data_IF_661436863837
#
_entry.id   IF_661436863837
#
_cell.length_a   1.000
_cell.length_b   1.000
_cell.length_c   1.000
_cell.angle_alpha   90.00
_cell.angle_beta   90.00
_cell.angle_gamma   90.00
#
_symmetry.space_group_name_H-M   'P 1'
#
loop_
_entity.id
_entity.type
_entity.pdbx_description
1 polymer ?
#
# COMPACT_ATOMS: atom_id res chain seq x y z
N UNK A 1 18.20 47.29 87.90
CA UNK A 1 16.15 46.86 87.81
C UNK A 1 15.78 45.67 87.52
N UNK A 2 15.66 44.93 88.37
CA UNK A 2 14.22 45.08 89.03
C UNK A 2 13.33 44.11 87.83
N UNK A 3 12.27 43.38 87.80
CA UNK A 3 12.09 42.50 88.81
C UNK A 3 11.33 40.97 88.17
N UNK A 4 11.23 40.02 88.13
CA UNK A 4 10.61 39.14 88.57
C UNK A 4 8.78 38.88 88.17
N UNK A 5 8.50 38.45 88.03
CA UNK A 5 6.75 37.97 88.46
C UNK A 5 6.35 36.30 87.78
N UNK A 6 6.01 35.83 88.57
CA UNK A 6 5.21 34.13 88.04
C UNK A 6 4.09 34.54 88.71
N UNK A 7 2.72 33.99 88.27
CA UNK A 7 1.86 33.17 88.69
C UNK A 7 0.16 33.38 87.87
N UNK A 8 -0.59 32.91 88.15
CA UNK A 8 -0.85 31.46 88.70
C UNK A 8 -2.46 31.34 88.00
N UNK A 9 -2.50 29.92 87.93
CA UNK A 9 -3.72 29.16 87.81
C UNK A 9 -4.70 29.59 88.65
N UNK A 10 -6.13 29.81 88.19
CA UNK A 10 -7.13 29.00 88.96
C UNK A 10 -8.61 29.03 88.19
N UNK A 11 -8.79 27.44 87.82
CA UNK A 11 -10.32 26.98 87.49
C UNK A 11 -11.69 27.48 87.11
N UNK A 12 -12.47 27.27 85.94
CA UNK A 12 -13.62 27.12 86.50
C UNK A 12 -14.15 26.04 85.52
N UNK A 13 -15.32 24.89 85.85
CA UNK A 13 -15.88 24.04 85.25
C UNK A 13 -17.32 24.13 84.08
N UNK A 14 -17.01 23.59 82.66
CA UNK A 14 -17.93 22.17 82.22
C UNK A 14 -19.29 23.09 82.32
N UNK A 15 -19.73 23.49 81.25
CA UNK A 15 -21.13 22.94 80.91
C UNK A 15 -21.68 22.06 79.44
N UNK A 16 -22.66 21.37 79.10
CA UNK A 16 -22.33 20.34 77.72
C UNK A 16 -22.91 21.35 76.71
N UNK A 17 -22.73 20.82 75.44
CA UNK A 17 -23.76 20.65 74.33
C UNK A 17 -23.04 19.47 73.33
N UNK A 18 -24.15 18.70 72.81
CA UNK A 18 -24.45 16.71 73.06
C UNK A 18 -23.55 17.03 71.17
N UNK A 19 -22.34 16.04 70.82
CA UNK A 19 -21.77 15.54 69.51
C UNK A 19 -22.21 14.51 69.64
N UNK A 20 -23.29 13.86 68.85
CA UNK A 20 -23.13 11.88 68.61
C UNK A 20 -21.85 11.84 67.24
N UNK A 21 -21.83 10.66 67.21
CA UNK A 21 -20.08 10.38 66.39
C UNK A 21 -20.93 9.45 65.65
N UNK A 22 -20.63 9.28 64.29
CA UNK A 22 -20.58 8.61 63.46
C UNK A 22 -19.24 7.65 63.25
N UNK A 23 -18.84 6.62 62.55
CA UNK A 23 -17.88 5.91 62.38
C UNK A 23 -16.85 5.98 61.59
N UNK A 24 -15.87 5.84 61.61
CA UNK A 24 -14.60 5.90 60.71
C UNK A 24 -15.13 5.07 59.29
N UNK A 25 -14.82 4.69 58.22
CA UNK A 25 -14.60 3.97 56.90
C UNK A 25 -13.18 3.17 57.11
N UNK A 26 -13.56 1.78 56.79
CA UNK A 26 -12.31 0.84 56.84
C UNK A 26 -11.95 0.95 55.44
N UNK A 27 -10.46 -0.11 55.38
CA UNK A 27 -9.63 -0.09 54.28
C UNK A 27 -9.88 -1.18 53.57
N UNK A 28 -9.84 -0.80 52.18
CA UNK A 28 -9.94 -2.31 51.24
C UNK A 28 -9.33 -3.43 51.01
N UNK A 29 -9.86 -4.93 50.94
CA UNK A 29 -8.92 -6.14 51.24
C UNK A 29 -7.94 -5.82 49.26
N UNK A 30 -7.03 -6.11 49.24
CA UNK A 30 -6.51 -6.47 47.44
C UNK A 30 -7.12 -7.45 46.77
N UNK A 31 -7.36 -6.83 45.09
CA UNK A 31 -8.18 -8.06 44.07
C UNK A 31 -7.66 -9.13 44.31
N UNK A 32 -8.33 -9.98 43.84
CA UNK A 32 -8.38 -11.54 43.69
C UNK A 32 -8.06 -11.57 41.88
N UNK A 33 -7.70 -12.52 41.14
CA UNK A 33 -7.53 -13.00 39.86
C UNK A 33 -9.08 -13.15 39.25
N UNK A 34 -9.73 -12.33 38.95
CA UNK A 34 -11.12 -12.96 37.98
C UNK A 34 -11.22 -12.53 36.44
N UNK A 35 -10.29 -12.30 35.99
CA UNK A 35 -10.02 -12.37 34.46
C UNK A 35 -10.48 -13.73 33.80
N UNK A 36 -9.75 -15.30 34.22
CA UNK A 36 -9.43 -16.49 33.37
C UNK A 36 -10.76 -17.04 33.86
N UNK A 37 -11.78 -16.95 34.57
CA UNK A 37 -13.13 -17.69 34.80
C UNK A 37 -14.04 -17.10 34.12
N UNK A 38 -14.36 -15.75 33.66
CA UNK A 38 -15.44 -15.51 32.58
C UNK A 38 -15.52 -15.70 31.43
N UNK A 39 -13.93 -16.19 31.10
CA UNK A 39 -14.00 -16.91 29.26
C UNK A 39 -14.21 -18.20 29.31
N UNK A 40 -13.49 -19.34 30.19
CA UNK A 40 -14.21 -20.47 30.73
C UNK A 40 -15.65 -20.51 30.50
N UNK A 41 -16.34 -19.90 31.34
CA UNK A 41 -17.69 -19.44 31.37
C UNK A 41 -18.28 -19.34 30.30
N UNK A 42 -18.18 -18.58 29.63
CA UNK A 42 -18.82 -18.20 28.25
C UNK A 42 -18.29 -19.17 26.86
N UNK A 43 -16.87 -19.88 26.98
CA UNK A 43 -16.89 -20.60 26.30
C UNK A 43 -17.76 -21.89 26.33
N UNK A 44 -17.60 -22.31 27.43
CA UNK A 44 -18.82 -23.73 28.23
C UNK A 44 -20.00 -23.15 27.45
N UNK A 45 -20.45 -22.13 28.28
CA UNK A 45 -21.90 -21.38 27.54
C UNK A 45 -22.44 -21.63 26.04
N UNK A 46 -20.94 -20.79 25.26
CA UNK A 46 -21.84 -21.10 24.07
C UNK A 46 -21.35 -22.74 23.58
N UNK A 47 -20.95 -23.26 24.01
CA UNK A 47 -20.37 -24.66 23.77
C UNK A 47 -21.57 -25.32 24.00
N UNK A 48 -22.52 -25.17 25.04
CA UNK A 48 -23.71 -25.95 25.79
C UNK A 48 -24.89 -25.33 24.77
N UNK A 49 -24.39 -24.25 24.31
CA UNK A 49 -25.27 -23.79 23.12
C UNK A 49 -25.75 -24.43 22.23
N UNK A 50 -24.12 -24.85 21.36
CA UNK A 50 -23.83 -25.09 19.83
C UNK A 50 -24.30 -26.82 20.07
N UNK A 51 -24.51 -27.47 21.60
CA UNK A 51 -24.95 -28.98 21.51
C UNK A 51 -26.69 -29.16 21.52
N UNK A 52 -27.21 -28.13 21.96
CA UNK A 52 -28.74 -28.31 21.58
C UNK A 52 -29.64 -27.85 20.58
N UNK A 53 -28.50 -27.53 19.31
CA UNK A 53 -29.52 -27.02 18.06
C UNK A 53 -29.32 -28.43 17.22
N UNK A 54 -30.58 -28.97 18.03
CA UNK A 54 -31.13 -30.07 16.88
C UNK A 54 -31.49 -30.14 15.56
N UNK A 55 -30.20 -29.84 14.57
CA UNK A 55 -29.90 -29.10 13.25
C UNK A 55 -30.52 -30.47 12.31
N UNK A 56 -31.95 -30.55 11.77
CA UNK A 56 -32.68 -31.53 10.85
C UNK A 56 -31.17 -31.90 9.77
N UNK A 57 -31.47 -33.42 9.45
CA UNK A 57 -30.48 -34.32 9.38
C UNK A 57 -30.32 -33.72 8.13
N UNK A 58 -31.33 -32.95 7.23
CA UNK A 58 -30.62 -32.40 6.06
C UNK A 58 -30.21 -30.95 5.90
N UNK A 59 -29.93 -30.78 6.80
CA UNK A 59 -29.29 -29.35 7.29
C UNK A 59 -27.58 -30.02 6.97
N UNK A 60 -27.81 -30.53 7.90
CA UNK A 60 -25.96 -31.72 8.17
C UNK A 60 -25.58 -32.07 6.35
N UNK A 61 -26.70 -32.56 5.92
CA UNK A 61 -26.23 -33.08 4.20
C UNK A 61 -26.05 -32.21 3.58
N UNK A 62 -26.67 -30.52 3.96
CA UNK A 62 -26.69 -29.57 3.20
C UNK A 62 -25.00 -29.05 3.42
N UNK A 63 -24.73 -28.93 4.90
CA UNK A 63 -23.52 -28.58 5.30
C UNK A 63 -21.81 -29.37 4.65
N UNK A 64 -22.43 -31.17 4.65
CA UNK A 64 -21.23 -31.97 4.54
C UNK A 64 -21.08 -31.71 2.46
N UNK A 65 -22.64 -31.42 1.73
CA UNK A 65 -22.44 -31.23 0.49
C UNK A 65 -21.07 -29.92 0.03
N UNK A 66 -21.93 -28.55 1.00
CA UNK A 66 -20.58 -27.58 0.93
C UNK A 66 -19.69 -28.00 0.58
N UNK A 67 -19.00 -28.54 2.24
CA UNK A 67 -17.54 -29.17 2.30
C UNK A 67 -16.69 -29.43 1.43
N UNK A 68 -18.05 -30.73 0.94
CA UNK A 68 -17.16 -31.59 0.13
C UNK A 68 -17.42 -30.63 -1.41
N UNK A 69 -17.80 -29.93 -1.64
CA UNK A 69 -17.71 -28.75 -3.25
C UNK A 69 -16.56 -28.16 -3.00
N UNK A 70 -16.21 -27.67 -1.74
CA UNK A 70 -15.22 -26.38 -0.97
C UNK A 70 -13.76 -27.49 -1.20
N UNK A 71 -13.95 -28.85 -0.64
CA UNK A 71 -12.37 -29.70 -0.13
C UNK A 71 -12.57 -29.43 -1.93
N UNK A 72 -13.47 -29.84 -3.11
CA UNK A 72 -13.49 -30.58 -4.48
C UNK A 72 -12.57 -29.41 -4.86
N UNK A 73 -13.11 -28.13 -4.87
CA UNK A 73 -12.75 -26.78 -5.30
C UNK A 73 -11.23 -26.71 -4.62
N UNK A 74 -10.80 -26.75 -3.74
CA UNK A 74 -9.41 -26.68 -3.28
C UNK A 74 -8.27 -27.30 -3.88
N UNK A 75 -8.70 -29.03 -4.29
CA UNK A 75 -7.82 -29.71 -4.93
C UNK A 75 -7.88 -29.86 -6.51
N UNK A 76 -8.72 -29.24 -6.92
CA UNK A 76 -8.85 -29.05 -8.39
C UNK A 76 -8.05 -27.77 -8.10
N UNK A 77 -8.25 -26.65 -7.27
CA UNK A 77 -6.77 -25.47 -7.73
C UNK A 77 -5.65 -25.79 -7.54
N UNK A 78 -5.12 -26.84 -6.41
CA UNK A 78 -3.99 -27.16 -5.97
C UNK A 78 -3.47 -28.29 -7.48
N UNK A 79 -4.63 -29.11 -7.97
CA UNK A 79 -4.30 -29.73 -9.27
C UNK A 79 -3.33 -28.95 -10.49
N UNK A 80 -4.44 -27.76 -10.14
CA UNK A 80 -3.96 -26.64 -11.05
C UNK A 80 -2.80 -26.15 -11.27
N UNK A 81 -2.33 -25.66 -9.88
CA UNK A 81 -1.50 -25.56 -10.17
C UNK A 81 -0.09 -26.07 -9.78
N UNK A 82 -0.33 -27.23 -9.24
CA UNK A 82 0.80 -28.71 -9.58
C UNK A 82 0.91 -28.81 -11.01
N UNK A 83 0.08 -29.15 -11.89
CA UNK A 83 0.19 -29.61 -13.36
C UNK A 83 0.51 -28.29 -14.14
N UNK A 84 0.39 -27.16 -13.46
CA UNK A 84 1.19 -25.58 -14.78
C UNK A 84 2.16 -25.38 -14.44
N UNK A 85 3.24 -26.03 -14.03
CA UNK A 85 4.44 -25.32 -13.54
C UNK A 85 5.19 -26.73 -14.35
N UNK A 86 5.56 -26.78 -15.73
CA UNK A 86 6.83 -26.95 -16.26
C UNK A 86 7.12 -26.16 -17.58
N UNK A 87 8.22 -25.46 -17.44
CA UNK A 87 8.88 -24.83 -18.33
C UNK A 87 8.20 -23.21 -18.87
N UNK A 88 9.00 -22.34 -18.04
CA UNK A 88 9.42 -21.35 -18.82
C UNK A 88 11.01 -21.21 -19.31
N UNK A 89 11.09 -22.06 -20.46
CA UNK A 89 12.57 -21.66 -21.03
C UNK A 89 12.39 -20.26 -21.89
N UNK A 90 12.95 -19.37 -21.35
CA UNK A 90 14.13 -18.66 -22.02
C UNK A 90 14.68 -19.22 -23.50
N UNK A 91 13.89 -19.29 -24.84
CA UNK A 91 14.13 -19.15 -25.78
C UNK A 91 12.91 -19.00 -26.74
N UNK A 92 13.20 -17.77 -27.55
CA UNK A 92 12.14 -17.47 -28.32
C UNK A 92 13.00 -16.45 -28.89
N UNK A 93 14.19 -16.02 -29.24
CA UNK A 93 14.93 -15.44 -30.59
C UNK A 93 16.12 -16.00 -30.90
N UNK A 94 15.64 -16.65 -31.59
CA UNK A 94 16.93 -17.25 -32.23
C UNK A 94 16.62 -18.14 -33.60
N UNK A 95 15.77 -17.46 -34.22
CA UNK A 95 15.39 -18.43 -35.96
C UNK A 95 15.26 -17.39 -36.74
N UNK A 96 16.67 -16.74 -37.07
CA UNK A 96 16.37 -16.14 -38.59
C UNK A 96 18.13 -15.47 -38.98
N UNK A 97 18.91 -16.48 -38.20
CA UNK A 97 20.17 -16.57 -38.84
C UNK A 97 20.84 -17.96 -39.26
N UNK A 98 21.01 -18.14 -40.78
CA UNK A 98 21.45 -19.50 -40.26
C UNK A 98 21.27 -20.28 -41.96
N UNK A 99 21.44 -20.25 -43.17
CA UNK A 99 20.97 -21.30 -43.85
C UNK A 99 20.45 -21.02 -45.02
N UNK A 100 21.05 -20.23 -46.68
CA UNK A 100 21.90 -21.57 -47.30
C UNK A 100 23.01 -20.67 -48.15
N UNK A 101 24.28 -21.37 -48.34
CA UNK A 101 25.19 -21.31 -49.23
C UNK A 101 24.63 -21.01 -50.82
N UNK A 102 25.54 -20.10 -51.34
CA UNK A 102 25.70 -20.16 -52.73
C UNK A 102 26.24 -21.20 -53.49
N UNK A 103 25.61 -21.44 -54.98
CA UNK A 103 26.71 -22.71 -55.63
C UNK A 103 26.61 -21.88 -56.86
N UNK A 104 28.44 -22.01 -57.34
CA UNK A 104 28.77 -22.02 -59.10
C UNK A 104 28.94 -20.49 -59.12
N UNK A 105 30.38 -20.86 -59.49
CA UNK A 105 30.83 -20.00 -60.77
C UNK A 105 30.63 -19.95 -61.70
N UNK A 106 30.81 -19.12 -62.68
CA UNK A 106 31.03 -19.10 -64.09
C UNK A 106 31.36 -17.83 -64.40
N UNK A 107 32.56 -16.90 -64.94
CA UNK A 107 33.44 -16.52 -65.85
C UNK A 107 32.66 -14.95 -66.36
N UNK A 108 33.66 -14.12 -66.60
CA UNK A 108 33.43 -12.76 -67.12
C UNK A 108 34.76 -11.42 -66.87
N UNK A 109 35.78 -11.43 -67.41
CA UNK A 109 36.86 -10.37 -66.78
C UNK A 109 35.98 -8.91 -67.17
N UNK A 110 36.36 -7.72 -66.56
CA UNK A 110 36.70 -6.46 -67.06
C UNK A 110 37.06 -5.35 -66.14
N UNK A 111 38.32 -5.16 -66.16
CA UNK A 111 38.60 -3.70 -65.64
C UNK A 111 38.57 -2.80 -64.58
N UNK A 112 39.23 -2.17 -64.16
CA UNK A 112 39.39 -0.53 -63.78
C UNK A 112 38.91 0.21 -63.29
N UNK A 113 39.86 0.66 -61.81
CA UNK A 113 40.57 1.62 -61.12
C UNK A 113 39.12 2.49 -59.64
N UNK A 114 40.59 2.27 -59.13
CA UNK A 114 40.19 3.61 -57.92
C UNK A 114 39.73 3.85 -56.90
N UNK A 115 40.32 3.81 -55.32
CA UNK A 115 39.78 4.11 -54.24
C UNK A 115 39.32 5.22 -54.63
N UNK A 116 38.53 6.20 -53.45
CA UNK A 116 38.29 7.03 -52.46
C UNK A 116 37.84 6.96 -51.12
N UNK A 117 38.20 7.42 -50.57
CA UNK A 117 37.89 7.42 -48.97
C UNK A 117 36.98 8.65 -48.83
N UNK A 118 35.78 8.12 -48.14
CA UNK A 118 34.63 8.90 -47.64
C UNK A 118 33.99 8.64 -46.07
N UNK A 119 35.01 9.81 -45.55
CA UNK A 119 33.80 10.06 -44.21
C UNK A 119 32.88 8.88 -43.40
N UNK A 120 33.40 8.67 -42.13
CA UNK A 120 32.52 8.43 -41.12
C UNK A 120 31.44 9.90 -40.56
N UNK A 121 29.83 9.59 -41.00
CA UNK A 121 29.08 10.74 -39.64
C UNK A 121 28.74 9.61 -38.70
N UNK A 122 28.87 9.96 -37.54
CA UNK A 122 28.82 9.74 -36.14
C UNK A 122 27.48 9.80 -36.18
N UNK A 123 26.66 9.28 -34.89
CA UNK A 123 25.22 9.12 -35.03
C UNK A 123 24.46 8.10 -34.61
N UNK A 124 24.70 7.07 -34.38
CA UNK A 124 23.86 6.14 -34.20
C UNK A 124 22.76 6.20 -32.83
N UNK A 125 21.94 7.09 -32.78
CA UNK A 125 20.88 7.28 -32.21
C UNK A 125 20.24 5.70 -31.47
N UNK A 126 20.51 5.58 -30.58
CA UNK A 126 19.70 4.31 -29.83
C UNK A 126 18.02 4.67 -30.08
N UNK A 127 17.48 4.03 -31.27
CA UNK A 127 15.60 3.71 -31.38
C UNK A 127 15.35 2.85 -30.22
N UNK A 128 14.98 3.37 -29.18
CA UNK A 128 14.09 2.56 -28.29
C UNK A 128 13.18 1.81 -29.13
N UNK A 129 13.20 0.84 -28.69
CA UNK A 129 11.91 -0.33 -29.18
C UNK A 129 10.54 0.12 -28.37
N UNK A 130 9.84 1.33 -28.95
CA UNK A 130 8.79 1.87 -28.64
C UNK A 130 7.79 0.68 -28.72
N UNK A 131 7.61 -0.27 -27.44
CA UNK A 131 6.38 -1.29 -27.27
C UNK A 131 5.50 -0.86 -27.43
N UNK A 132 4.72 -1.86 -28.81
CA UNK A 132 3.58 -1.10 -29.44
C UNK A 132 2.38 -1.51 -28.70
N UNK A 133 1.32 -0.52 -27.48
CA UNK A 133 0.87 -0.72 -26.94
C UNK A 133 -0.64 -0.58 -27.13
N UNK A 134 -0.78 -0.30 -28.51
CA UNK A 134 -2.31 -0.16 -29.46
C UNK A 134 -2.56 0.90 -29.81
N UNK A 135 -3.85 1.56 -29.99
CA UNK A 135 -4.76 2.62 -30.88
C UNK A 135 -5.74 2.39 -29.77
N UNK A 136 -6.21 3.68 -29.29
CA UNK A 136 -7.87 3.96 -29.27
C UNK A 136 -8.10 4.87 -29.84
N UNK A 137 -9.39 4.85 -30.60
CA UNK A 137 -10.66 6.10 -31.21
C UNK A 137 -11.46 6.64 -30.11
N UNK A 138 -11.31 7.80 -30.70
CA UNK A 138 -12.10 8.52 -29.04
C UNK A 138 -13.16 10.13 -29.98
N UNK A 139 -13.80 10.56 -29.11
CA UNK A 139 -14.52 11.86 -29.88
C UNK A 139 -14.37 12.44 -28.89
N UNK A 140 -14.49 14.13 -29.05
CA UNK A 140 -14.43 15.06 -27.81
C UNK A 140 -15.64 15.89 -28.43
N UNK A 141 -15.82 16.47 -27.49
CA UNK A 141 -17.11 17.78 -28.19
C UNK A 141 -17.48 18.45 -27.33
N UNK A 142 -18.09 19.79 -27.06
CA UNK A 142 -18.33 20.91 -25.80
C UNK A 142 -19.54 21.03 -26.11
N UNK A 143 -20.55 20.70 -25.21
CA UNK A 143 -21.60 21.89 -25.15
C UNK A 143 -21.60 22.91 -24.72
N UNK A 144 -21.46 24.22 -25.02
CA UNK A 144 -21.05 25.27 -24.76
C UNK A 144 -22.78 25.45 -24.15
N UNK A 145 -23.76 25.30 -24.58
CA UNK A 145 -24.94 25.33 -23.52
C UNK A 145 -25.07 25.00 -22.37
N UNK A 146 -24.81 23.72 -22.13
CA UNK A 146 -24.83 22.89 -20.56
C UNK A 146 -23.61 22.91 -20.05
N UNK A 147 -22.84 24.08 -20.54
CA UNK A 147 -21.25 23.54 -20.04
C UNK A 147 -20.68 22.16 -20.03
N UNK A 148 -21.16 21.29 -20.72
CA UNK A 148 -20.26 19.92 -20.48
C UNK A 148 -19.75 19.61 -21.69
N UNK A 149 -18.28 18.75 -21.12
CA UNK A 149 -17.58 18.00 -22.02
C UNK A 149 -18.03 16.56 -22.19
N UNK A 150 -18.29 16.75 -23.89
CA UNK A 150 -18.85 15.32 -24.21
C UNK A 150 -17.43 14.31 -24.07
N UNK A 151 -16.99 13.11 -24.01
CA UNK A 151 -16.46 12.20 -24.07
C UNK A 151 -16.99 10.84 -24.84
N UNK A 152 -16.58 10.90 -26.00
CA UNK A 152 -16.79 9.57 -26.81
C UNK A 152 -15.45 8.82 -26.92
N UNK A 153 -15.81 7.47 -25.98
CA UNK A 153 -14.96 6.29 -26.18
C UNK A 153 -15.67 5.31 -27.84
N UNK A 154 -14.76 4.77 -28.66
CA UNK A 154 -15.38 4.23 -29.32
C UNK A 154 -14.95 2.86 -29.64
N UNK A 155 -13.36 2.68 -30.26
CA UNK A 155 -12.84 1.26 -30.34
C UNK A 155 -11.34 1.75 -30.04
N UNK A 156 -10.54 0.41 -29.51
CA UNK A 156 -9.42 0.18 -29.26
C UNK A 156 -8.86 -0.78 -30.81
N UNK A 157 -7.60 -0.80 -31.12
CA UNK A 157 -7.17 -1.27 -32.39
C UNK A 157 -5.39 -2.15 -31.43
N UNK A 158 -5.39 -3.58 -32.07
CA UNK A 158 -3.92 -4.03 -31.80
C UNK A 158 -3.35 -3.89 -30.24
N UNK A 159 -4.32 -4.00 -29.14
CA UNK A 159 -3.98 -4.15 -27.88
C UNK A 159 -3.48 -5.20 -27.72
N UNK A 160 -2.04 -5.08 -26.60
CA UNK A 160 -1.56 -6.35 -26.64
C UNK A 160 -2.18 -7.64 -25.69
N UNK A 161 -1.70 -8.81 -25.69
CA UNK A 161 -2.53 -9.63 -25.29
C UNK A 161 -2.12 -9.87 -23.50
N UNK A 162 -2.52 -9.32 -22.19
CA UNK A 162 -2.42 -9.05 -21.46
C UNK A 162 -2.44 -10.47 -20.64
N UNK A 163 -3.27 -11.32 -20.71
CA UNK A 163 -3.69 -12.72 -20.26
C UNK A 163 -2.79 -13.80 -21.02
N UNK A 164 -2.76 -15.01 -20.64
CA UNK A 164 -1.71 -16.35 -20.10
C UNK A 164 -3.17 -16.99 -21.69
N UNK A 165 -4.14 -16.82 -21.51
CA UNK A 165 -4.78 -17.28 -23.20
C UNK A 165 -4.24 -16.28 -24.67
N UNK A 166 -3.64 -15.80 -24.14
CA UNK A 166 -2.98 -14.82 -25.30
C UNK A 166 -4.47 -13.96 -25.90
N UNK A 167 -5.08 -13.49 -24.90
CA UNK A 167 -6.31 -12.43 -24.96
C UNK A 167 -6.66 -11.12 -23.87
N UNK A 168 -6.83 -10.08 -24.31
CA UNK A 168 -6.53 -9.23 -23.18
C UNK A 168 -8.80 -9.08 -22.81
N UNK A 169 -9.29 -8.76 -22.09
CA UNK A 169 -10.40 -8.19 -20.99
C UNK A 169 -10.44 -6.78 -21.46
N UNK A 170 -10.55 -5.57 -22.11
CA UNK A 170 -10.10 -4.21 -22.24
C UNK A 170 -11.52 -3.70 -21.82
N UNK A 171 -11.08 -2.61 -20.82
CA UNK A 171 -12.38 -1.82 -20.73
C UNK A 171 -11.32 -0.34 -20.57
N UNK A 172 -11.83 0.89 -20.44
CA UNK A 172 -10.83 1.99 -20.60
C UNK A 172 -11.90 3.15 -19.37
N UNK A 173 -11.05 3.46 -19.00
CA UNK A 173 -11.07 4.37 -17.42
C UNK A 173 -11.30 5.89 -17.90
N UNK A 174 -12.28 6.99 -18.01
CA UNK A 174 -12.27 8.30 -18.22
C UNK A 174 -12.44 9.48 -17.11
N UNK A 175 -11.11 10.10 -17.33
CA UNK A 175 -11.10 10.29 -15.61
C UNK A 175 -10.45 12.35 -16.04
N UNK A 176 -10.35 13.29 -15.49
CA UNK A 176 -9.64 14.82 -16.14
C UNK A 176 -8.71 15.20 -14.55
N UNK A 177 -7.61 15.19 -15.24
CA UNK A 177 -6.40 16.01 -14.18
C UNK A 177 -6.58 17.17 -13.84
N UNK A 178 -6.48 17.85 -12.41
CA UNK A 178 -6.08 16.99 -11.46
C UNK A 178 -7.32 16.48 -10.57
N UNK A 179 -8.60 16.18 -10.84
CA UNK A 179 -9.52 16.08 -10.15
C UNK A 179 -9.89 14.17 -10.69
N UNK A 180 -9.35 13.31 -10.00
CA UNK A 180 -9.10 11.98 -10.08
C UNK A 180 -10.51 11.56 -9.07
N UNK A 181 -11.77 12.12 -8.62
CA UNK A 181 -12.83 11.98 -8.07
C UNK A 181 -13.46 11.49 -9.02
N UNK A 182 -13.62 11.70 -10.15
CA UNK A 182 -14.73 11.83 -11.09
C UNK A 182 -14.18 10.82 -12.16
N UNK A 183 -14.29 9.62 -11.82
CA UNK A 183 -14.34 8.59 -12.87
C UNK A 183 -14.96 7.47 -13.65
N UNK A 184 -14.91 7.88 -14.97
CA UNK A 184 -16.34 6.75 -15.47
C UNK A 184 -14.90 5.60 -16.24
N UNK A 185 -16.42 4.28 -16.24
CA UNK A 185 -15.83 3.54 -16.94
C UNK A 185 -16.26 2.64 -17.95
N UNK A 186 -16.03 1.98 -19.10
CA UNK A 186 -16.40 1.50 -20.22
C UNK A 186 -16.77 -0.03 -19.41
N UNK A 187 -18.38 -0.75 -20.25
CA UNK A 187 -18.34 -2.07 -20.39
C UNK A 187 -17.16 -2.64 -20.63
N UNK A 188 -16.76 -3.87 -19.71
CA UNK A 188 -15.54 -4.64 -20.52
C UNK A 188 -15.71 -5.27 -21.49
N UNK A 189 -14.93 -5.72 -22.59
CA UNK A 189 -14.97 -6.50 -23.64
C UNK A 189 -14.16 -7.79 -23.33
N UNK A 190 -14.61 -8.58 -23.62
CA UNK A 190 -13.82 -10.17 -22.84
C UNK A 190 -13.44 -10.59 -24.11
N UNK A 191 -11.72 -11.09 -23.94
CA UNK A 191 -11.18 -11.59 -25.30
C UNK A 191 -11.06 -10.88 -26.26
N UNK A 192 -10.37 -9.95 -26.44
CA UNK A 192 -10.75 -9.10 -27.34
C UNK A 192 -9.69 -7.66 -27.77
N UNK A 193 -8.48 -7.93 -28.81
CA UNK A 193 -7.65 -6.83 -28.98
C UNK A 193 -8.00 -5.75 -29.56
N UNK A 194 -9.52 -6.16 -30.70
CA UNK A 194 -9.84 -4.82 -30.61
C UNK A 194 -11.16 -4.31 -30.52
N UNK A 195 -11.31 -4.15 -29.51
CA UNK A 195 -12.96 -4.11 -29.09
C UNK A 195 -13.35 -2.51 -29.50
N UNK A 196 -14.83 -2.65 -29.32
CA UNK A 196 -15.54 -1.75 -29.88
C UNK A 196 -16.83 -1.15 -28.63
N UNK A 197 -16.59 -0.24 -28.39
CA UNK A 197 -17.55 0.84 -27.09
C UNK A 197 -18.37 1.01 -26.98
N UNK A 198 -17.85 1.96 -28.38
CA UNK A 198 -19.33 3.18 -28.31
C UNK A 198 -20.06 3.78 -27.21
N UNK A 199 -19.37 3.93 -26.23
CA UNK A 199 -19.58 4.73 -24.77
C UNK A 199 -19.40 5.82 -24.80
N UNK A 200 -20.42 6.83 -24.45
CA UNK A 200 -19.99 8.28 -23.87
C UNK A 200 -20.49 8.98 -22.68
N UNK A 201 -19.92 9.66 -22.65
CA UNK A 201 -19.15 10.30 -21.31
C UNK A 201 -19.64 11.56 -21.12
N UNK A 202 -20.11 12.16 -19.90
CA UNK A 202 -20.51 13.47 -19.69
C UNK A 202 -19.55 14.41 -18.25
N UNK A 203 -18.99 15.09 -18.69
CA UNK A 203 -18.37 15.93 -17.36
C UNK A 203 -19.02 17.28 -17.57
N UNK A 204 -19.67 17.76 -16.11
CA UNK A 204 -19.97 18.67 -16.40
C UNK A 204 -19.35 20.15 -15.49
N UNK A 205 -18.65 20.74 -16.63
CA UNK A 205 -17.78 21.43 -16.05
C UNK A 205 -17.61 23.03 -16.78
N UNK A 206 -17.49 24.35 -16.65
CA UNK A 206 -17.63 25.38 -17.25
C UNK A 206 -16.29 25.29 -18.22
N UNK A 207 -16.51 25.70 -19.18
CA UNK A 207 -15.29 25.60 -19.97
C UNK A 207 -14.06 26.70 -19.75
N UNK A 208 -14.46 27.67 -18.99
CA UNK A 208 -13.21 29.12 -18.33
C UNK A 208 -12.37 28.10 -17.28
N UNK A 209 -12.79 26.91 -16.54
CA UNK A 209 -11.89 25.44 -16.15
C UNK A 209 -11.65 24.56 -16.89
N UNK A 210 -11.76 24.65 -17.83
CA UNK A 210 -11.00 23.30 -18.46
C UNK A 210 -9.86 23.25 -18.97
N UNK A 211 -9.32 24.83 -19.56
CA UNK A 211 -7.62 25.00 -20.06
C UNK A 211 -6.52 24.53 -19.25
N UNK A 212 -6.99 24.59 -17.99
CA UNK A 212 -6.08 24.00 -16.62
C UNK A 212 -6.19 22.34 -17.16
N UNK A 213 -7.18 21.70 -17.13
CA UNK A 213 -6.83 20.16 -16.65
C UNK A 213 -6.60 19.33 -18.37
N UNK A 214 -6.78 17.66 -17.64
CA UNK A 214 -6.06 16.94 -18.72
C UNK A 214 -7.02 15.82 -19.09
N UNK A 215 -7.50 15.22 -19.94
CA UNK A 215 -8.27 14.33 -19.80
C UNK A 215 -7.52 13.25 -20.32
N UNK A 216 -7.64 12.14 -19.19
CA UNK A 216 -7.01 10.99 -19.33
C UNK A 216 -7.90 9.93 -19.54
N UNK A 217 -7.20 8.98 -20.85
CA UNK A 217 -7.76 7.48 -21.56
C UNK A 217 -7.45 6.78 -20.77
N UNK A 218 -7.47 5.69 -20.07
CA UNK A 218 -6.58 5.40 -19.57
C UNK A 218 -7.38 3.48 -19.82
N UNK A 219 -6.42 2.53 -20.65
CA UNK A 219 -6.74 1.10 -21.10
C UNK A 219 -6.41 0.38 -19.54
N UNK A 220 -7.19 -0.51 -19.35
CA UNK A 220 -6.75 -1.74 -18.43
C UNK A 220 -7.88 -3.08 -19.15
N UNK A 221 -6.81 -3.65 -18.60
CA UNK A 221 -6.77 -4.91 -18.66
C UNK A 221 -7.89 -6.32 -17.80
N UNK A 222 -8.93 -6.18 -17.83
CA UNK A 222 -10.00 -6.71 -16.75
C UNK A 222 -9.73 -8.39 -16.71
N UNK A 223 -8.84 -8.40 -15.31
CA UNK A 223 -8.59 -9.35 -14.32
C UNK A 223 -10.23 -9.86 -13.07
N UNK A 224 -10.31 -11.65 -13.41
CA UNK A 224 -11.40 -11.64 -12.47
C UNK A 224 -10.76 -11.93 -11.17
N UNK A 225 -9.82 -12.59 -11.19
CA UNK A 225 -8.63 -12.74 -9.66
C UNK A 225 -7.28 -12.32 -9.97
N UNK A 226 -7.66 -11.30 -9.57
CA UNK A 226 -6.04 -10.12 -9.72
C UNK A 226 -6.35 -8.65 -9.68
N UNK A 227 -5.27 -8.00 -9.47
CA UNK A 227 -5.05 -6.46 -10.22
C UNK A 227 -5.57 -6.32 -11.17
N UNK A 228 -6.07 -5.22 -11.52
CA UNK A 228 -6.10 -5.33 -13.54
C UNK A 228 -5.03 -4.58 -14.01
N UNK A 229 -4.41 -5.18 -14.98
CA UNK A 229 -3.18 -4.66 -15.81
C UNK A 229 -3.85 -3.40 -16.56
N UNK A 230 -2.70 -2.53 -16.39
CA UNK A 230 -2.74 -1.31 -16.78
C UNK A 230 -2.26 -1.75 -18.57
N UNK A 231 -2.86 -1.48 -19.59
CA UNK A 231 -2.24 -1.50 -21.27
C UNK A 231 -1.66 -0.38 -21.09
N UNK A 232 -2.35 0.95 -21.26
CA UNK A 232 -1.67 2.23 -21.71
C UNK A 232 -2.42 3.26 -21.59
N UNK A 233 -2.35 4.60 -22.02
CA UNK A 233 -3.39 5.55 -21.55
C UNK A 233 -2.79 6.74 -22.55
N UNK A 234 -3.61 7.56 -22.44
CA UNK A 234 -3.85 8.89 -23.48
C UNK A 234 -3.81 9.95 -22.75
N UNK A 235 -3.24 10.87 -22.70
CA UNK A 235 -3.38 12.01 -21.69
C UNK A 235 -3.83 13.42 -23.07
N UNK A 236 -4.86 13.79 -22.91
CA UNK A 236 -5.32 15.45 -23.49
C UNK A 236 -5.49 16.43 -22.73
N UNK A 237 -3.93 17.11 -22.81
CA UNK A 237 -3.99 18.34 -22.31
C UNK A 237 -5.47 19.27 -22.92
N UNK A 238 -5.80 19.81 -22.07
CA UNK A 238 -7.22 20.41 -22.91
C UNK A 238 -7.45 21.69 -23.43
N UNK A 239 -6.00 22.26 -22.62
CA UNK A 239 -5.68 23.54 -23.99
C UNK A 239 -4.93 23.45 -25.10
N UNK A 240 -4.50 21.83 -25.83
CA UNK A 240 -3.81 21.85 -26.98
C UNK A 240 -5.34 21.38 -27.77
N UNK A 241 -6.83 21.23 -27.44
CA UNK A 241 -7.64 20.82 -28.16
C UNK A 241 -8.78 22.18 -28.61
N UNK A 242 -8.80 22.24 -29.81
CA UNK A 242 -10.20 23.00 -30.43
C UNK A 242 -11.01 22.51 -29.89
N UNK A 243 -11.92 22.82 -29.26
CA UNK A 243 -13.71 22.63 -28.64
C UNK A 243 -14.65 23.39 -29.66
N UNK A 244 -14.15 24.31 -30.30
CA UNK A 244 -15.20 25.17 -31.18
C UNK A 244 -15.85 24.05 -32.29
N UNK A 245 -15.06 22.16 -32.62
CA UNK A 245 -15.46 21.57 -33.41
C UNK A 245 -15.84 20.42 -32.90
N UNK A 246 -16.56 19.36 -32.59
CA UNK A 246 -16.42 17.76 -32.75
C UNK A 246 -14.60 17.35 -33.12
N UNK A 247 -13.98 17.19 -32.59
CA UNK A 247 -12.89 16.54 -32.36
C UNK A 247 -13.06 14.97 -32.50
N UNK A 248 -12.47 13.90 -33.41
CA UNK A 248 -12.51 12.63 -33.51
C UNK A 248 -11.32 12.40 -34.55
N UNK A 249 -10.19 11.26 -33.61
CA UNK A 249 -9.28 10.84 -33.58
C UNK A 249 -8.70 9.80 -33.47
N UNK A 250 -7.83 9.09 -33.91
CA UNK A 250 -6.68 8.00 -33.59
C UNK A 250 -5.64 8.47 -32.64
N UNK A 251 -5.30 7.70 -31.62
CA UNK A 251 -3.81 8.03 -31.03
C UNK A 251 -3.22 6.88 -30.61
N UNK A 252 -1.77 6.74 -30.56
CA UNK A 252 -1.69 5.82 -30.17
C UNK A 252 -1.53 5.34 -28.16
N UNK A 253 -1.83 4.34 -27.79
CA UNK A 253 -1.51 4.12 -26.40
C UNK A 253 -0.47 4.39 -25.93
N UNK A 254 0.20 5.40 -24.80
CA UNK A 254 1.37 5.54 -24.25
C UNK A 254 1.66 4.33 -23.13
N UNK A 255 2.73 4.30 -22.36
CA UNK A 255 2.52 3.76 -21.49
C UNK A 255 2.46 4.35 -20.25
N UNK A 256 1.74 4.13 -19.43
CA UNK A 256 0.74 5.05 -18.34
C UNK A 256 2.19 4.92 -17.25
N UNK A 257 2.32 5.84 -16.56
CA UNK A 257 3.44 6.22 -14.89
C UNK A 257 2.66 4.95 -14.15
N UNK A 258 3.09 4.55 -13.97
CA UNK A 258 2.98 3.55 -12.96
C UNK A 258 1.89 4.39 -11.80
N UNK A 259 0.72 4.47 -11.46
CA UNK A 259 -0.01 4.72 -10.99
C UNK A 259 0.73 5.18 -9.29
N UNK A 260 1.46 6.46 -9.28
CA UNK A 260 1.97 6.60 -7.85
C UNK A 260 0.91 6.33 -7.07
N UNK A 261 1.35 4.84 -6.44
CA UNK A 261 1.30 4.36 -5.60
C UNK A 261 0.66 5.70 -4.18
N UNK A 262 -0.47 5.44 -3.75
CA UNK A 262 -0.81 7.08 -2.84
C UNK A 262 0.09 7.61 -1.86
N UNK A 263 1.02 8.44 -1.72
CA UNK A 263 1.93 8.37 -1.19
C UNK A 263 1.73 8.64 0.67
N UNK A 264 2.12 7.67 1.47
CA UNK A 264 1.49 7.07 3.37
C UNK A 264 2.20 8.24 3.60
N UNK A 265 3.29 8.60 3.31
CA UNK A 265 4.20 9.84 3.94
C UNK A 265 5.57 8.68 4.23
N UNK A 266 6.49 9.78 4.78
CA UNK A 266 7.73 9.09 5.06
C UNK A 266 8.19 9.49 6.90
N UNK A 267 8.75 8.52 7.48
CA UNK A 267 8.61 8.84 8.67
C UNK A 267 10.41 8.51 9.25
N UNK A 268 11.04 9.49 9.82
CA UNK A 268 12.33 10.19 10.70
C UNK A 268 12.58 9.24 11.86
N UNK A 269 13.45 8.02 11.91
CA UNK A 269 13.74 7.45 12.77
C UNK A 269 15.33 7.43 13.11
N UNK A 270 15.82 7.57 14.25
CA UNK A 270 17.00 7.03 14.86
C UNK A 270 16.91 5.79 15.56
N UNK A 271 17.95 5.00 14.94
CA UNK A 271 18.81 3.82 15.72
C UNK A 271 19.80 3.82 16.45
N UNK A 272 19.64 3.04 17.62
CA UNK A 272 21.26 3.19 18.35
C UNK A 272 21.35 1.72 18.70
N UNK A 273 22.44 1.44 18.94
CA UNK A 273 22.71 0.32 19.36
C UNK A 273 23.62 -0.21 20.49
N UNK A 274 24.04 -0.35 21.35
CA UNK A 274 25.15 -0.21 22.39
C UNK A 274 25.14 -2.25 22.89
N UNK A 275 26.17 -2.74 21.72
CA UNK A 275 26.06 -4.05 22.47
C UNK A 275 26.46 -4.44 23.75
N UNK A 276 27.41 -3.78 24.07
CA UNK A 276 27.79 -3.94 25.72
C UNK A 276 26.79 -4.13 26.94
N UNK A 277 25.50 -3.27 26.33
CA UNK A 277 24.54 -3.61 27.25
C UNK A 277 23.65 -4.38 26.85
N UNK A 278 23.42 -4.86 25.80
CA UNK A 278 22.42 -5.38 25.08
C UNK A 278 21.23 -4.07 24.64
N UNK A 279 21.38 -2.99 24.40
CA UNK A 279 20.51 -1.98 24.39
C UNK A 279 20.53 -1.67 22.94
N UNK A 280 19.35 -1.48 22.44
CA UNK A 280 18.18 -1.15 21.51
C UNK A 280 17.53 0.68 21.69
N UNK A 281 18.06 1.63 21.03
CA UNK A 281 17.17 2.58 21.27
C UNK A 281 16.66 3.22 20.14
N UNK A 282 15.55 3.43 20.01
CA UNK A 282 14.90 3.69 18.63
C UNK A 282 14.11 5.07 19.28
N UNK A 283 14.33 6.08 18.42
CA UNK A 283 13.70 7.29 18.39
C UNK A 283 13.00 7.50 17.54
N UNK A 284 11.95 7.66 18.02
CA UNK A 284 10.95 8.67 16.66
C UNK A 284 10.78 10.07 16.63
N UNK A 285 11.28 10.40 15.60
CA UNK A 285 11.55 11.43 15.39
C UNK A 285 10.59 12.52 14.88
N UNK A 286 10.54 12.43 13.55
CA UNK A 286 8.77 12.78 13.15
C UNK A 286 8.30 12.32 11.83
N UNK A 287 7.24 12.51 10.95
CA UNK A 287 7.02 12.49 10.30
C UNK A 287 6.55 13.46 8.88
N UNK A 288 6.49 13.14 7.86
CA UNK A 288 5.67 13.99 6.88
C UNK A 288 4.80 13.83 5.61
N UNK A 289 4.35 14.51 5.27
CA UNK A 289 3.45 14.11 4.24
C UNK A 289 2.72 12.83 4.39
N UNK A 290 1.86 12.97 5.45
CA UNK A 290 0.92 11.19 5.94
C UNK A 290 -0.09 11.73 5.32
N UNK A 291 -0.64 10.69 4.89
CA UNK A 291 -1.98 10.54 4.18
C UNK A 291 -3.48 10.88 5.26
N UNK A 292 -3.93 11.61 4.74
CA UNK A 292 -5.51 12.34 5.54
C UNK A 292 -6.50 10.74 5.40
N UNK A 293 -6.66 10.80 6.89
CA UNK A 293 -7.55 9.24 6.96
C UNK A 293 -9.17 10.11 7.51
N UNK A 294 -8.84 11.33 8.04
CA UNK A 294 -10.49 11.97 8.58
C UNK A 294 -11.22 12.50 7.21
N UNK A 295 -12.98 12.49 7.34
CA UNK A 295 -13.52 13.01 6.70
C UNK A 295 -13.77 14.12 7.48
N UNK A 296 -13.24 15.57 7.01
CA UNK A 296 -13.37 17.07 7.24
C UNK A 296 -11.64 17.09 8.16
N UNK A 297 -11.07 16.37 8.67
CA UNK A 297 -9.13 16.84 9.35
C UNK A 297 -8.90 16.61 8.58
N UNK A 298 -7.24 16.88 9.39
CA UNK A 298 -6.40 16.18 8.91
C UNK A 298 -6.21 14.87 9.37
N UNK A 299 -5.28 14.43 10.29
CA UNK A 299 -4.93 13.19 11.16
C UNK A 299 -4.79 13.38 12.26
N UNK A 300 -4.68 12.54 12.74
CA UNK A 300 -4.27 12.90 14.66
C UNK A 300 -2.99 11.58 14.97
N UNK A 301 -2.30 11.32 14.44
CA UNK A 301 -1.39 10.60 13.94
C UNK A 301 -0.31 10.08 15.47
N UNK A 302 -0.13 8.61 15.16
CA UNK A 302 0.62 8.14 16.57
C UNK A 302 1.83 6.97 16.20
N UNK A 303 2.63 6.37 16.78
CA UNK A 303 3.24 5.47 15.85
C UNK A 303 3.30 4.65 16.86
N UNK A 304 3.16 3.06 16.49
CA UNK A 304 3.23 1.78 17.51
C UNK A 304 4.70 1.08 16.84
N UNK A 305 5.14 0.91 17.56
CA UNK A 305 6.67 0.17 17.38
C UNK A 305 6.57 -1.52 18.38
N UNK A 306 6.52 -2.48 17.20
CA UNK A 306 6.69 -3.36 17.87
C UNK A 306 8.00 -4.45 17.45
N UNK A 307 8.38 -4.90 18.38
CA UNK A 307 9.64 -5.82 18.36
C UNK A 307 8.98 -7.26 18.16
N UNK A 308 9.60 -7.79 17.43
CA UNK A 308 9.47 -9.17 17.02
C UNK A 308 10.29 -10.30 16.31
N UNK A 309 10.18 -11.72 16.98
CA UNK A 309 11.36 -12.46 16.57
C UNK A 309 10.37 -13.72 16.21
N UNK A 310 10.93 -14.38 15.12
CA UNK A 310 10.53 -15.60 14.34
C UNK A 310 8.96 -15.43 14.04
N UNK A 311 8.38 -14.50 13.62
CA UNK A 311 6.91 -14.23 13.83
C UNK A 311 6.15 -14.16 14.81
N UNK A 312 6.80 -13.96 16.26
CA UNK A 312 6.73 -13.91 17.26
C UNK A 312 6.56 -12.23 18.08
N UNK A 313 5.36 -11.55 18.18
CA UNK A 313 5.74 -10.56 18.89
C UNK A 313 6.19 -10.33 19.91
N UNK A 314 6.61 -9.83 20.34
CA UNK A 314 7.97 -10.03 22.08
C UNK A 314 7.75 -8.56 22.76
N UNK A 315 8.00 -7.30 22.43
CA UNK A 315 7.35 -6.14 23.05
C UNK A 315 6.61 -5.26 22.31
N UNK A 316 5.71 -4.06 22.58
CA UNK A 316 5.36 -3.04 21.78
C UNK A 316 5.12 -1.85 22.68
N UNK A 317 5.57 -0.63 22.10
CA UNK A 317 5.54 0.43 22.53
C UNK A 317 4.78 1.60 21.22
N UNK A 318 4.24 2.66 21.95
CA UNK A 318 3.69 3.81 21.16
C UNK A 318 4.35 5.34 21.86
N UNK A 319 4.02 5.81 20.91
CA UNK A 319 3.96 7.47 21.16
C UNK A 319 3.12 7.92 21.50
N UNK A 320 2.78 9.46 21.70
CA UNK A 320 1.76 10.22 22.51
C UNK A 320 1.09 10.35 20.59
N UNK A 321 -0.17 10.93 21.07
CA UNK A 321 -0.90 11.50 20.00
C UNK A 321 -0.81 12.81 19.26
N UNK A 322 -0.83 13.11 17.92
CA UNK A 322 -0.29 14.47 17.28
C UNK A 322 -1.87 14.73 16.80
N UNK A 323 -2.34 15.84 17.77
CA UNK A 323 -3.78 16.03 17.00
C UNK A 323 -3.75 17.03 15.62
N UNK A 324 -4.25 16.32 14.45
CA UNK A 324 -4.91 17.64 13.50
C UNK A 324 -3.48 17.86 12.11
N UNK A 325 -2.33 16.58 12.06
CA UNK A 325 -1.16 17.47 11.36
C UNK A 325 -0.80 15.74 10.42
N UNK A 326 -0.60 16.44 9.10
CA UNK A 326 0.13 15.43 8.62
C UNK A 326 1.81 15.55 8.71
N UNK A 327 2.03 16.55 9.41
CA UNK A 327 3.92 16.62 9.33
C UNK A 327 3.83 16.71 11.12
N UNK A 328 3.52 15.25 12.16
CA UNK A 328 3.96 15.39 13.30
C UNK A 328 5.45 15.50 13.83
N UNK A 329 5.80 16.17 14.50
CA UNK A 329 7.12 16.20 15.68
C UNK A 329 6.59 15.14 16.98
N UNK A 330 7.61 13.83 16.86
CA UNK A 330 7.68 13.28 18.13
C UNK A 330 8.47 13.35 18.89
N UNK A 331 9.94 12.88 18.72
CA UNK A 331 11.17 13.41 19.10
C UNK A 331 10.88 12.26 20.32
N UNK A 332 10.68 11.11 20.67
CA UNK A 332 9.92 10.13 21.61
C UNK A 332 10.87 8.72 21.29
N UNK A 333 11.74 8.62 22.53
CA UNK A 333 13.23 7.60 22.49
C UNK A 333 12.17 6.24 23.44
N UNK A 334 12.61 4.95 22.44
CA UNK A 334 12.33 4.28 23.39
C UNK A 334 12.78 3.01 23.35
N UNK A 335 13.56 1.87 24.61
CA UNK A 335 14.61 0.96 24.57
C UNK A 335 14.06 -0.51 24.63
N UNK A 336 14.49 -0.91 23.76
CA UNK A 336 14.48 -2.59 24.10
C UNK A 336 15.76 -2.95 24.53
N UNK A 337 15.71 -4.71 25.77
CA UNK A 337 16.88 -5.44 25.54
C UNK A 337 17.02 -6.46 25.03
N UNK A 338 18.12 -6.29 23.84
CA UNK A 338 18.22 -7.20 22.54
C UNK A 338 19.81 -7.48 22.51
N UNK A 339 20.29 -8.94 23.48
CA UNK A 339 21.41 -9.37 23.49
C UNK A 339 21.91 -9.49 21.56
N UNK A 340 23.42 -9.50 21.85
CA UNK A 340 24.10 -9.15 20.52
C UNK A 340 23.77 -10.34 19.67
N UNK A 341 23.79 -11.95 20.20
CA UNK A 341 23.42 -12.60 19.78
C UNK A 341 22.11 -13.15 19.07
N UNK A 342 21.07 -12.06 19.57
CA UNK A 342 19.94 -12.44 18.79
C UNK A 342 19.26 -10.81 17.70
N UNK A 343 21.06 -9.87 17.74
CA UNK A 343 20.19 -8.73 16.68
C UNK A 343 20.33 -8.53 15.83
N UNK A 344 20.33 -9.82 14.92
CA UNK A 344 20.44 -10.11 13.62
C UNK A 344 19.28 -11.18 13.60
N UNK A 345 18.46 -11.51 14.41
CA UNK A 345 17.23 -12.23 14.31
C UNK A 345 15.77 -11.64 14.27
N UNK A 346 16.03 -10.41 15.11
CA UNK A 346 14.91 -9.58 15.48
C UNK A 346 14.68 -8.63 14.10
N UNK A 347 13.38 -8.34 14.36
CA UNK A 347 12.32 -7.15 13.36
C UNK A 347 11.68 -6.31 14.28
N UNK A 348 11.97 -5.18 13.91
CA UNK A 348 10.84 -3.61 14.21
C UNK A 348 10.15 -3.35 13.53
N UNK A 349 8.95 -3.84 13.87
CA UNK A 349 7.70 -3.09 12.93
C UNK A 349 7.39 -1.93 13.56
N UNK A 350 7.15 -0.77 12.80
CA UNK A 350 6.83 0.57 12.93
C UNK A 350 5.71 0.79 12.37
N UNK A 351 4.65 1.20 12.82
CA UNK A 351 3.39 1.37 12.09
C UNK A 351 3.08 2.67 12.73
N UNK A 352 2.39 3.52 11.58
CA UNK A 352 1.87 4.92 11.82
C UNK A 352 0.72 4.92 11.63
N UNK A 353 -0.19 5.18 12.78
CA UNK A 353 -1.61 5.08 13.09
C UNK A 353 -2.11 6.55 13.51
N UNK A 354 -3.74 6.38 11.76
CA UNK A 354 -4.26 7.73 12.88
C UNK A 354 -5.24 7.20 14.00
N UNK A 355 -5.41 8.20 14.87
CA UNK A 355 -5.90 8.28 16.38
C UNK A 355 -7.84 9.03 16.01
N UNK A 356 -8.26 7.57 15.82
CA UNK A 356 -9.82 7.54 15.89
C UNK A 356 -10.71 8.02 17.35
N UNK A 357 -11.12 8.96 17.82
CA UNK A 357 -12.28 8.84 19.15
C UNK A 357 -13.12 7.99 19.04
N UNK A 358 -13.83 7.93 17.87
CA UNK A 358 -14.61 6.93 17.74
C UNK A 358 -14.56 5.66 16.97
N UNK A 359 -14.47 4.76 17.39
CA UNK A 359 -14.01 3.62 16.67
C UNK A 359 -12.97 3.10 16.73
N UNK A 360 -11.80 2.11 15.50
CA UNK A 360 -10.74 1.56 15.56
C UNK A 360 -9.57 2.28 14.83
N UNK A 361 -8.84 2.83 15.42
CA UNK A 361 -7.49 3.16 15.05
C UNK A 361 -7.22 2.58 13.37
N UNK A 362 -7.42 3.77 12.17
CA UNK A 362 -7.05 3.51 11.16
C UNK A 362 -5.39 3.36 11.08
N UNK A 363 -4.66 2.15 10.01
CA UNK A 363 -2.94 2.40 9.92
C UNK A 363 -3.15 3.02 8.78
N UNK A 364 -2.41 3.74 8.78
CA UNK A 364 -1.39 4.98 7.78
C UNK A 364 -1.03 4.56 7.02
N UNK A 365 0.15 3.83 7.33
CA UNK A 365 1.11 3.50 6.30
C UNK A 365 2.50 2.30 7.74
N UNK A 366 3.18 1.57 7.15
CA UNK A 366 4.26 0.25 7.96
C UNK A 366 5.27 0.56 7.42
N UNK A 367 6.58 0.33 8.11
CA UNK A 367 7.85 0.08 7.69
C UNK A 367 8.03 -1.06 8.85
N UNK A 368 9.05 -1.62 8.49
CA UNK A 368 9.40 -2.65 8.99
C UNK A 368 11.35 -2.99 8.81
N UNK A 369 12.09 -3.04 9.99
CA UNK A 369 13.32 -3.02 9.78
C UNK A 369 13.81 -3.84 10.69
N UNK A 370 15.14 -4.60 10.34
CA UNK A 370 16.32 -5.41 11.00
C UNK A 370 15.92 -6.75 10.04
N UNK A 371 15.51 -8.33 10.84
CA UNK A 371 15.84 -8.93 9.86
C UNK A 371 15.08 -9.35 9.39
N UNK A 372 15.24 -9.50 7.40
CA UNK A 372 14.34 -9.92 6.31
C UNK A 372 13.81 -8.77 5.71
N UNK A 373 14.55 -7.26 6.37
CA UNK A 373 14.41 -6.12 5.61
C UNK A 373 15.37 -6.13 4.45
N UNK A 374 14.32 -4.99 3.54
CA UNK A 374 15.65 -4.86 2.03
C UNK A 374 15.55 -3.58 2.02
N UNK A 375 16.62 -3.17 1.06
CA UNK A 375 16.34 -1.55 0.67
C UNK A 375 17.08 -0.61 1.88
N UNK A 376 15.87 0.77 2.52
CA UNK A 376 16.43 1.38 3.24
C UNK A 376 16.39 1.09 4.32
N UNK A 377 15.61 -0.09 4.89
CA UNK A 377 15.64 -1.18 5.97
C UNK A 377 16.52 -1.40 6.12
N UNK A 378 17.12 -2.40 5.25
CA UNK A 378 18.22 -3.23 5.51
C UNK A 378 19.45 -2.28 5.56
N UNK A 379 19.97 -1.11 4.67
CA UNK A 379 20.68 -0.01 5.00
C UNK A 379 20.90 0.64 6.48
N UNK A 380 19.64 0.99 7.18
CA UNK A 380 19.67 1.87 8.02
C UNK A 380 19.93 0.69 9.02
N UNK A 381 19.53 -0.47 9.16
CA UNK A 381 19.94 -1.62 10.07
C UNK A 381 21.56 -1.49 10.25
N UNK A 382 22.07 -2.17 8.85
CA UNK A 382 23.55 -2.36 8.67
C UNK A 382 24.42 -0.80 9.34
N UNK A 383 23.85 -0.07 9.40
CA UNK A 383 24.31 1.55 9.11
C UNK A 383 24.60 1.53 11.01
N UNK A 384 23.61 1.73 11.41
CA UNK A 384 23.26 1.13 12.61
C UNK A 384 24.22 -0.05 13.74
N UNK A 385 24.43 -0.84 13.13
CA UNK A 385 25.41 -2.35 13.95
C UNK A 385 26.64 -1.68 13.54
N UNK A 386 27.38 -1.23 12.17
CA UNK A 386 28.64 -0.47 11.75
C UNK A 386 29.07 0.39 12.87
N UNK A 387 28.11 1.16 13.46
CA UNK A 387 27.99 2.32 14.27
C UNK A 387 27.50 2.55 16.08
N UNK A 388 28.57 1.25 16.26
CA UNK A 388 28.21 1.27 17.74
C UNK A 388 28.16 2.10 18.60
N UNK A 389 26.83 2.18 19.64
CA UNK A 389 26.95 3.58 20.35
C UNK A 389 26.68 4.76 19.52
N UNK A 390 26.37 5.08 18.13
CA UNK A 390 26.34 6.53 17.49
C UNK A 390 24.77 6.04 17.25
N UNK A 391 24.01 6.92 17.45
CA UNK A 391 22.48 7.36 16.45
C UNK A 391 23.08 7.06 15.42
N UNK A 392 22.04 6.46 14.85
CA UNK A 392 21.76 7.12 12.82
C UNK A 392 20.07 7.36 12.47
N UNK A 393 20.40 8.36 12.29
CA UNK A 393 19.07 8.87 11.41
C UNK A 393 18.48 8.71 9.76
N UNK A 394 17.64 8.04 9.65
CA UNK A 394 17.30 7.67 8.48
C UNK A 394 15.70 8.20 8.27
N UNK A 395 15.73 8.23 7.18
CA UNK A 395 13.85 8.47 6.54
C UNK A 395 13.26 7.17 6.26
N UNK A 396 12.30 6.46 6.15
CA UNK A 396 11.63 5.48 5.36
C UNK A 396 10.49 5.79 5.03
N UNK A 397 9.88 5.81 4.04
CA UNK A 397 8.85 6.01 3.06
C UNK A 397 7.74 4.76 3.72
N UNK A 398 6.36 4.94 4.06
CA UNK A 398 5.51 4.17 4.58
C UNK A 398 5.08 3.54 3.50
N UNK A 399 5.07 2.32 4.01
CA UNK A 399 4.61 1.65 2.76
C UNK A 399 2.65 1.23 3.28
N UNK A 400 1.86 0.62 2.74
CA UNK A 400 0.90 -0.25 2.69
C UNK A 400 0.64 -1.56 4.02
N UNK A 401 0.03 -1.60 5.20
CA UNK A 401 0.10 -2.96 5.56
C UNK A 401 -0.14 -4.18 5.40
N UNK A 402 -0.63 -4.15 4.26
CA UNK A 402 -0.89 -5.80 3.56
C UNK A 402 0.83 -5.98 2.93
N UNK A 403 1.54 -4.87 2.36
CA UNK A 403 2.56 -5.21 1.40
C UNK A 403 4.05 -5.96 2.37
N UNK A 404 3.59 -4.85 3.36
CA UNK A 404 4.96 -4.97 4.41
C UNK A 404 4.23 -6.67 5.29
N UNK A 405 3.40 -6.88 5.75
CA UNK A 405 2.84 -8.20 6.21
C UNK A 405 2.91 -9.50 5.16
N UNK A 406 2.97 -8.54 4.00
CA UNK A 406 3.38 -10.20 2.80
C UNK A 406 4.80 -10.27 2.43
N UNK A 407 5.40 -9.54 3.06
CA UNK A 407 7.21 -9.09 2.51
C UNK A 407 7.68 -9.93 4.20
N UNK A 408 6.61 -9.82 4.85
CA UNK A 408 7.34 -10.47 6.56
C UNK A 408 7.18 -12.13 6.16
N UNK A 409 6.57 -12.44 5.57
CA UNK A 409 5.94 -13.98 5.07
C UNK A 409 6.69 -14.89 4.20
N UNK A 410 7.31 -13.45 3.38
CA UNK A 410 8.12 -14.17 2.48
C UNK A 410 9.20 -14.77 2.70
N UNK A 411 9.98 -16.12 2.33
CA UNK A 411 10.83 -17.03 2.67
C UNK A 411 11.71 -16.52 2.12
N UNK A 412 12.87 -15.89 3.66
CA UNK A 412 14.15 -15.57 3.20
C UNK A 412 15.58 -16.18 2.61
N UNK A 413 15.41 -15.53 1.07
CA UNK A 413 16.78 -15.81 0.20
C UNK A 413 17.74 -16.62 0.63
#
# INVERSE_FOLDING_TARGET
MRVVHLGARVRRAVELSKSESEPEPSHPPPPSHHHHHNFENMKTKFMNELTHMSLPMWAVGAIVVVVLALVGCFIFCIFKKCLGKKKKSKKARERKAGGRRRKGDEQGEGDGAQKEEGEKPEGEEQKEEQENLGKLEFSLDYNFTESQLIVGVLQGQDLPAMDIGGTSDPYVKVYLLPDKKKKFETKVQRKNLCPVFNETFMFKIPYAELGGKTLVLQVFDFDRFGKHDVIGQINIPMNSVDLGQPLHEWRDLESAEKEEQEKLGDICISLRYVPTAGKLTINIMEAKNLKKMDVGGLSDPFVKIVLQHNGKRLKKKKTTVKKNTLNPYFNESFSFEIPFEQIQKVQVLITVYDYDKLGSNDAIGKVFIGFGATGVGLRHWSDMLANPRRPVAQWHTLLPEEEVEAALKAPHR
#
